data_IF_770191011094
#
_entry.id   IF_770191011094
#
_cell.length_a   1.000
_cell.length_b   1.000
_cell.length_c   1.000
_cell.angle_alpha   90.00
_cell.angle_beta   90.00
_cell.angle_gamma   90.00
#
_symmetry.space_group_name_H-M   'P 1'
#
loop_
_entity.id
_entity.type
_entity.pdbx_description
1 polymer ?
#
# COMPACT_ATOMS: atom_id res chain seq x y z
N UNK A 1 9.95 18.29 -2.93
CA UNK A 1 10.33 16.52 -2.70
C UNK A 1 11.81 16.43 -2.48
N UNK A 2 12.48 15.68 -1.73
CA UNK A 2 14.03 15.58 -1.38
C UNK A 2 14.27 14.14 -1.88
N UNK A 3 15.40 14.27 -2.89
CA UNK A 3 16.06 12.84 -2.97
C UNK A 3 17.77 12.41 -2.24
N UNK A 4 17.99 10.91 -2.52
CA UNK A 4 19.56 10.86 -2.20
C UNK A 4 20.19 10.80 -3.38
N UNK A 5 21.34 10.30 -3.45
CA UNK A 5 22.04 10.73 -4.66
C UNK A 5 21.95 9.62 -5.54
N UNK A 6 21.32 9.09 -5.57
CA UNK A 6 20.90 7.66 -6.22
C UNK A 6 19.51 8.01 -7.16
N UNK A 7 18.69 9.17 -6.94
CA UNK A 7 17.94 9.28 -7.39
C UNK A 7 16.47 8.71 -6.33
N UNK A 8 16.68 8.53 -5.07
CA UNK A 8 15.87 7.81 -4.52
C UNK A 8 14.92 8.91 -3.96
N UNK A 9 13.66 8.83 -4.06
CA UNK A 9 12.60 9.97 -2.84
C UNK A 9 13.32 10.17 -1.44
N UNK A 10 13.69 10.64 -0.76
CA UNK A 10 13.81 10.58 0.34
C UNK A 10 12.45 11.01 1.74
N UNK A 11 11.83 12.05 1.24
CA UNK A 11 11.08 12.94 1.78
C UNK A 11 10.29 13.76 0.96
N UNK A 12 8.92 13.70 1.01
CA UNK A 12 7.89 14.51 0.60
C UNK A 12 7.17 15.43 1.49
N UNK A 13 6.97 16.55 1.04
CA UNK A 13 6.46 17.82 1.75
C UNK A 13 5.34 18.46 0.92
N UNK A 14 4.73 19.08 2.03
CA UNK A 14 3.15 19.10 1.10
C UNK A 14 3.37 20.43 1.18
N UNK A 15 4.55 21.47 1.04
CA UNK A 15 4.23 22.60 0.99
C UNK A 15 5.92 22.86 0.12
N UNK A 16 5.72 24.14 -0.60
CA UNK A 16 7.25 24.59 -1.28
C UNK A 16 8.27 25.01 -0.54
N UNK A 17 8.15 25.81 0.66
CA UNK A 17 9.30 25.49 1.24
C UNK A 17 9.59 24.60 2.72
N UNK A 18 9.22 23.39 1.91
CA UNK A 18 9.44 21.98 2.99
C UNK A 18 9.71 22.39 4.57
N UNK A 19 8.80 22.66 4.78
CA UNK A 19 8.42 22.67 6.31
C UNK A 19 7.71 21.96 6.86
N UNK A 20 6.44 21.38 5.64
CA UNK A 20 6.01 19.84 6.48
C UNK A 20 5.67 18.70 5.85
N UNK A 21 6.87 18.23 6.29
CA UNK A 21 7.17 16.62 5.98
C UNK A 21 5.36 16.09 5.88
N UNK A 22 5.25 15.55 4.88
CA UNK A 22 4.00 14.45 4.63
C UNK A 22 4.66 13.01 4.92
N UNK A 23 5.51 12.59 4.17
CA UNK A 23 6.15 11.22 4.18
C UNK A 23 7.87 11.09 4.58
N UNK A 24 7.93 10.40 4.93
CA UNK A 24 9.57 10.29 5.06
C UNK A 24 10.17 8.60 4.14
N UNK A 25 10.70 8.18 3.23
CA UNK A 25 11.37 6.89 2.96
C UNK A 25 12.60 6.41 3.83
N UNK A 26 12.50 5.31 4.03
CA UNK A 26 14.37 4.45 4.56
C UNK A 26 14.05 3.48 3.84
N UNK A 27 15.68 3.51 3.17
CA UNK A 27 16.09 2.36 2.35
C UNK A 27 17.19 1.56 2.89
N UNK A 28 16.66 -0.19 2.69
CA UNK A 28 18.12 -0.81 2.84
C UNK A 28 19.64 -0.23 2.08
N UNK A 29 20.47 -1.41 2.45
CA UNK A 29 21.71 -1.18 1.37
C UNK A 29 21.74 -1.88 -0.06
N UNK A 30 20.66 -2.16 -0.56
CA UNK A 30 20.56 -2.69 -1.75
C UNK A 30 19.72 -1.71 -1.97
N UNK A 31 19.10 -0.64 -1.47
CA UNK A 31 17.80 0.17 -1.90
C UNK A 31 16.67 -0.52 -2.10
N UNK A 32 16.36 -1.06 -1.57
CA UNK A 32 14.47 -1.24 -1.41
C UNK A 32 14.23 -0.61 -0.33
N UNK A 33 13.26 -0.45 -0.35
CA UNK A 33 12.27 0.42 0.66
C UNK A 33 11.65 -0.45 1.69
N UNK A 34 13.00 0.13 2.75
CA UNK A 34 12.59 -0.47 3.94
C UNK A 34 11.53 -0.09 4.74
N UNK A 35 11.46 0.84 4.83
CA UNK A 35 10.07 2.00 5.68
C UNK A 35 9.86 2.56 5.01
N UNK A 36 8.13 3.15 5.24
CA UNK A 36 8.04 4.20 5.53
C UNK A 36 7.04 5.09 6.62
N UNK A 37 7.67 6.37 6.85
CA UNK A 37 6.98 7.38 7.84
C UNK A 37 5.91 8.11 7.11
N UNK A 38 4.92 8.19 7.84
CA UNK A 38 3.75 9.01 7.56
C UNK A 38 3.08 10.55 8.67
N UNK A 39 3.05 11.28 8.44
CA UNK A 39 3.08 12.64 9.36
C UNK A 39 2.25 13.37 8.65
N UNK A 40 1.45 13.75 10.67
CA UNK A 40 0.30 14.97 10.72
C UNK A 40 1.04 16.37 9.91
N UNK A 41 0.13 16.93 9.75
CA UNK A 41 0.13 18.26 8.97
C UNK A 41 0.80 19.16 10.19
N UNK A 42 1.23 19.00 11.34
CA UNK A 42 1.57 19.24 12.46
C UNK A 42 3.06 19.42 12.76
N UNK A 43 3.30 18.02 11.82
CA UNK A 43 4.35 17.49 11.81
C UNK A 43 5.04 16.24 12.36
N UNK A 44 4.33 15.76 13.24
CA UNK A 44 4.64 14.49 14.13
C UNK A 44 4.34 13.27 13.44
N UNK A 45 4.95 12.36 13.79
CA UNK A 45 4.70 11.07 13.27
C UNK A 45 3.36 10.12 13.82
N UNK A 46 2.79 9.83 12.60
CA UNK A 46 1.73 9.15 13.09
C UNK A 46 2.07 7.44 12.88
N UNK A 47 2.10 7.50 11.44
CA UNK A 47 2.68 5.75 11.12
C UNK A 47 4.07 5.55 10.63
N UNK A 48 4.87 4.27 11.00
CA UNK A 48 5.40 3.96 10.29
C UNK A 48 5.16 2.51 9.85
N UNK A 49 5.00 2.32 8.34
CA UNK A 49 4.79 1.03 7.45
C UNK A 49 6.39 0.21 7.28
N UNK A 50 6.21 -0.85 7.66
CA UNK A 50 7.84 -1.47 7.27
C UNK A 50 7.32 -2.56 6.41
N UNK A 51 8.15 -2.68 5.33
CA UNK A 51 8.20 -3.65 4.18
C UNK A 51 8.98 -5.15 4.49
N UNK A 52 8.63 -5.94 4.97
CA UNK A 52 9.78 -6.88 4.75
C UNK A 52 10.12 -7.61 3.68
N UNK A 53 11.53 -8.18 2.92
CA UNK A 53 11.43 -8.44 1.87
C UNK A 53 11.80 -9.64 1.44
N UNK A 54 12.44 -10.28 0.37
CA UNK A 54 13.37 -11.36 0.29
C UNK A 54 14.12 -11.07 -0.53
N UNK A 55 15.37 -12.26 -0.34
CA UNK A 55 16.63 -11.68 -1.04
C UNK A 55 16.54 -10.77 -2.41
N UNK A 56 15.52 -11.28 -3.27
CA UNK A 56 15.40 -10.88 -4.78
C UNK A 56 14.46 -9.38 -4.59
N UNK A 57 13.92 -9.26 -3.43
CA UNK A 57 13.35 -7.83 -3.28
C UNK A 57 11.89 -7.64 -3.38
N UNK A 58 11.31 -9.10 -3.20
CA UNK A 58 9.84 -8.89 -3.07
C UNK A 58 9.41 -9.05 -2.13
N UNK A 59 8.40 -7.86 -1.70
CA UNK A 59 7.76 -7.64 -0.20
C UNK A 59 7.01 -9.46 0.16
N UNK A 60 7.41 -9.69 1.25
CA UNK A 60 6.79 -10.82 1.79
C UNK A 60 5.52 -10.24 2.96
N UNK A 61 5.49 -9.55 3.52
CA UNK A 61 5.07 -8.68 4.63
C UNK A 61 4.97 -7.81 4.90
N UNK A 62 4.11 -6.69 4.93
CA UNK A 62 3.95 -5.51 5.91
C UNK A 62 3.58 -5.22 6.60
N UNK A 63 3.96 -4.52 7.78
CA UNK A 63 3.61 -4.06 8.70
C UNK A 63 3.24 -2.67 8.99
N UNK A 64 2.33 -2.17 9.90
CA UNK A 64 2.15 -1.22 10.32
C UNK A 64 2.12 -0.95 12.03
N UNK A 65 3.11 0.66 12.38
CA UNK A 65 3.39 0.33 13.57
C UNK A 65 2.83 2.50 13.90
N UNK A 66 1.64 2.65 14.59
CA UNK A 66 1.20 3.94 15.12
C UNK A 66 2.27 4.50 15.78
N UNK A 67 2.59 5.82 15.78
CA UNK A 67 3.79 6.00 16.61
C UNK A 67 3.09 6.27 18.08
N UNK A 68 2.13 6.69 18.04
CA UNK A 68 1.46 6.36 19.71
C UNK A 68 1.47 4.88 20.70
N UNK A 69 2.09 3.78 19.51
CA UNK A 69 1.83 2.43 20.10
C UNK A 69 2.83 1.40 19.88
N UNK A 70 3.66 1.21 20.84
CA UNK A 70 4.44 0.15 20.68
C UNK A 70 3.71 -0.68 20.12
N UNK A 71 3.39 -1.32 19.68
CA UNK A 71 2.67 -2.64 18.98
C UNK A 71 2.84 -2.69 17.37
N UNK A 72 3.47 -3.22 16.88
CA UNK A 72 3.52 -3.62 15.67
C UNK A 72 2.20 -4.60 15.22
N UNK A 73 1.51 -4.33 13.82
CA UNK A 73 0.78 -5.14 13.32
C UNK A 73 1.13 -5.69 12.05
N UNK A 74 0.42 -6.75 11.89
CA UNK A 74 0.22 -7.01 10.26
C UNK A 74 -0.47 -6.59 9.79
N UNK A 75 -0.52 -5.79 8.70
CA UNK A 75 -1.28 -5.15 7.71
C UNK A 75 -1.68 -5.56 6.61
N UNK A 76 -0.53 -6.20 5.55
CA UNK A 76 -0.67 -7.32 4.23
C UNK A 76 0.41 -8.00 4.30
N UNK A 77 0.00 -9.38 3.79
CA UNK A 77 0.77 -10.16 3.33
C UNK A 77 0.56 -10.47 1.36
N UNK A 78 1.26 -10.02 0.87
CA UNK A 78 1.07 -10.58 -1.12
C UNK A 78 1.28 -11.77 -0.77
N UNK A 79 0.60 -12.32 -2.18
CA UNK A 79 -0.29 -13.55 -2.54
C UNK A 79 1.25 -14.24 -3.60
N UNK A 80 1.50 -14.59 -3.90
CA UNK A 80 2.38 -14.98 -5.09
C UNK A 80 2.27 -16.87 -5.66
N UNK A 81 2.40 -16.74 -7.00
CA UNK A 81 2.19 -17.63 -7.97
C UNK A 81 3.33 -17.65 -8.85
N UNK A 82 3.69 -17.52 -9.94
CA UNK A 82 4.29 -17.33 -11.19
C UNK A 82 4.57 -15.61 -11.26
N UNK A 83 3.81 -15.41 -10.32
CA UNK A 83 3.86 -13.33 -10.10
C UNK A 83 3.06 -13.38 -9.34
N UNK A 84 2.52 -11.56 -8.84
CA UNK A 84 1.92 -11.56 -7.57
C UNK A 84 0.45 -12.03 -8.28
N UNK A 85 -0.18 -12.78 -7.38
CA UNK A 85 -1.70 -12.93 -7.70
C UNK A 85 -2.50 -11.73 -6.59
N UNK A 86 -2.09 -11.39 -6.13
CA UNK A 86 -2.89 -10.46 -5.14
C UNK A 86 -2.54 -10.11 -3.71
N UNK A 87 -3.41 -10.09 -2.50
CA UNK A 87 -2.99 -9.98 -1.17
C UNK A 87 -3.73 -10.34 0.13
N UNK A 88 -3.04 -11.02 1.22
CA UNK A 88 -4.43 -11.11 2.12
C UNK A 88 -4.26 -9.82 2.95
N UNK A 89 -5.16 -9.34 3.43
CA UNK A 89 -5.11 -8.10 4.24
C UNK A 89 -5.36 -9.03 5.92
N UNK A 90 -4.88 -8.16 6.64
CA UNK A 90 -5.02 -8.93 8.07
C UNK A 90 -5.84 -7.59 8.71
N UNK A 91 -7.10 -8.59 9.45
CA UNK A 91 -8.48 -7.89 10.18
C UNK A 91 -7.82 -8.26 12.14
N UNK A 92 -8.59 -7.19 12.33
CA UNK A 92 -8.44 -7.53 13.83
C UNK A 92 -8.72 -8.59 14.59
N UNK A 93 -9.10 -9.80 14.22
CA UNK A 93 -9.47 -10.83 14.86
C UNK A 93 -8.37 -11.85 14.79
N UNK A 94 -6.86 -11.23 13.49
CA UNK A 94 -6.31 -12.17 13.01
C UNK A 94 -6.59 -13.17 12.13
N UNK A 95 -7.81 -13.15 11.60
CA UNK A 95 -8.02 -13.38 10.12
C UNK A 95 -7.92 -13.03 8.85
N UNK A 96 -7.12 -13.42 8.17
CA UNK A 96 -6.53 -13.05 6.96
C UNK A 96 -8.13 -13.03 5.65
N UNK A 97 -8.15 -11.78 5.24
CA UNK A 97 -9.32 -11.77 3.73
C UNK A 97 -8.27 -11.39 3.01
N UNK A 98 -8.61 -12.44 1.53
CA UNK A 98 -7.81 -12.96 0.52
C UNK A 98 -8.72 -11.63 -0.59
N UNK A 99 -7.80 -11.29 -1.31
CA UNK A 99 -8.08 -9.78 -2.51
C UNK A 99 -7.14 -10.60 -3.37
N UNK A 100 -8.14 -11.23 -4.66
CA UNK A 100 -6.79 -11.17 -5.42
C UNK A 100 -7.25 -10.37 -6.75
N UNK A 101 -5.89 -10.23 -7.77
CA UNK A 101 -6.24 -9.24 -8.55
C UNK A 101 -6.09 -10.02 -10.24
N UNK A 102 -6.67 -9.96 -10.76
CA UNK A 102 -7.11 -9.77 -12.53
C UNK A 102 -6.17 -8.77 -12.90
N UNK A 103 -4.98 -8.67 -13.88
CA UNK A 103 -3.86 -7.95 -14.49
C UNK A 103 -4.20 -7.94 -16.05
N UNK A 104 -4.05 -7.16 -16.56
CA UNK A 104 -3.84 -7.16 -17.95
C UNK A 104 -2.32 -8.21 -18.58
N UNK A 105 -2.01 -7.73 -19.67
CA UNK A 105 -0.81 -8.04 -20.38
C UNK A 105 0.35 -7.16 -19.71
N UNK A 106 -0.01 -5.85 -19.51
CA UNK A 106 0.84 -4.94 -19.60
C UNK A 106 1.07 -4.24 -18.04
N UNK A 107 0.25 -5.50 -16.83
CA UNK A 107 0.24 -5.77 -15.74
C UNK A 107 -0.75 -4.70 -14.73
N UNK A 108 -1.64 -3.87 -15.68
CA UNK A 108 -2.26 -3.13 -14.62
C UNK A 108 -3.72 -3.70 -14.17
N UNK A 109 -4.24 -4.21 -12.82
CA UNK A 109 -5.29 -4.18 -12.32
C UNK A 109 -6.17 -4.38 -12.97
N UNK A 110 -7.33 -5.20 -13.37
CA UNK A 110 -8.71 -4.62 -14.03
C UNK A 110 -9.80 -4.88 -13.35
N UNK A 111 -9.65 -6.10 -12.10
CA UNK A 111 -10.56 -6.25 -11.67
C UNK A 111 -9.95 -7.10 -9.91
N UNK A 112 -10.51 -6.76 -8.91
CA UNK A 112 -10.51 -7.54 -8.04
C UNK A 112 -10.96 -8.63 -7.05
N UNK A 113 -10.82 -9.61 -6.73
CA UNK A 113 -12.01 -10.46 -6.34
C UNK A 113 -12.02 -10.25 -4.89
N UNK A 114 -13.02 -10.57 -4.08
CA UNK A 114 -12.90 -11.12 -2.78
C UNK A 114 -14.48 -11.57 -2.14
N UNK A 115 -14.59 -12.37 -1.15
CA UNK A 115 -15.36 -13.52 -0.91
C UNK A 115 -16.47 -13.58 -1.62
N UNK A 116 -16.18 -13.99 -2.63
CA UNK A 116 -16.95 -14.61 -4.23
C UNK A 116 -17.78 -13.25 -4.81
N UNK A 117 -17.34 -11.90 -4.16
CA UNK A 117 -17.36 -10.63 -4.92
C UNK A 117 -16.76 -9.97 -5.92
N UNK A 118 -16.54 -10.18 -7.07
CA UNK A 118 -16.09 -9.13 -8.10
C UNK A 118 -16.06 -7.46 -8.60
N UNK A 119 -15.03 -7.31 -8.12
CA UNK A 119 -14.84 -5.45 -8.48
C UNK A 119 -14.12 -4.87 -9.34
N UNK A 120 -14.83 -4.31 -10.44
CA UNK A 120 -14.14 -4.10 -11.44
C UNK A 120 -13.68 -2.92 -11.90
N UNK A 121 -12.77 -2.37 -11.73
CA UNK A 121 -11.92 -0.87 -11.89
C UNK A 121 -13.10 0.08 -13.23
N UNK A 122 -13.66 1.00 -12.35
CA UNK A 122 -14.44 1.74 -13.35
C UNK A 122 -13.51 2.04 -14.47
N UNK A 123 -13.08 1.95 -15.66
CA UNK A 123 -12.81 2.85 -16.38
C UNK A 123 -12.87 4.41 -16.70
N UNK A 124 -14.77 4.42 -16.46
CA UNK A 124 -15.42 5.99 -17.16
C UNK A 124 -16.58 5.72 -15.99
N UNK A 125 -16.61 6.56 -15.14
CA UNK A 125 -18.01 6.93 -14.99
C UNK A 125 -19.16 7.01 -15.92
N UNK A 126 -19.43 6.90 -16.93
CA UNK A 126 -20.68 6.72 -17.55
C UNK A 126 -21.64 7.27 -16.73
N UNK A 127 -22.01 9.02 -16.60
CA UNK A 127 -23.03 9.14 -16.32
C UNK A 127 -24.46 8.92 -17.07
N UNK A 128 -25.08 7.34 -16.05
CA UNK A 128 -26.34 7.59 -17.28
C UNK A 128 -26.97 6.26 -17.06
N UNK A 129 -26.63 5.64 -16.29
CA UNK A 129 -27.70 3.99 -16.17
C UNK A 129 -26.94 3.76 -14.87
N UNK A 130 -28.34 3.05 -14.23
CA UNK A 130 -28.78 2.85 -12.90
C UNK A 130 -27.83 2.38 -12.14
N UNK A 131 -28.05 2.89 -10.65
CA UNK A 131 -27.78 2.57 -9.24
C UNK A 131 -27.15 1.40 -9.41
N UNK A 132 -25.58 1.00 -9.56
CA UNK A 132 -25.00 -0.09 -9.23
C UNK A 132 -23.74 0.23 -8.81
N UNK A 133 -23.11 0.77 -7.83
CA UNK A 133 -22.21 0.13 -6.85
C UNK A 133 -22.18 -1.22 -6.36
N UNK A 134 -21.54 -2.01 -6.80
CA UNK A 134 -21.59 -3.33 -6.58
C UNK A 134 -21.30 -3.29 -4.90
N UNK A 135 -22.42 -3.92 -3.92
CA UNK A 135 -22.27 -3.78 -2.38
C UNK A 135 -20.58 -4.35 -2.55
N UNK A 136 -19.54 -4.11 -1.89
CA UNK A 136 -18.63 -4.83 -1.27
C UNK A 136 -17.32 -4.36 -2.00
N UNK A 137 -17.46 -3.42 -2.85
CA UNK A 137 -16.10 -2.69 -3.58
C UNK A 137 -15.56 -1.41 -2.49
N UNK A 138 -15.04 -1.59 -1.56
CA UNK A 138 -14.51 -0.63 -0.73
C UNK A 138 -13.03 -1.15 -0.19
N UNK A 139 -11.94 -0.59 -0.55
CA UNK A 139 -10.77 -0.48 -0.56
C UNK A 139 -10.17 -0.61 0.88
#
# INVERSE_FOLDING_TARGET
>A
MDYDVTGKVTQVFADAAKTQVTTKYLYDDRGFRLAKETYNSSGDLQFTTWYIRDAGGNVLSVYEQNAEQPQITLTEVPVYGSGKLGMAKAKLDGSLEYIYEMTDHLGNVRATIKNQTMCISPRWKIQGLRNGLIPGCAK
#
